data_IF_651209098966
#
_entry.id   IF_651209098966
#
_cell.length_a   1.000
_cell.length_b   1.000
_cell.length_c   1.000
_cell.angle_alpha   90.00
_cell.angle_beta   90.00
_cell.angle_gamma   90.00
#
_symmetry.space_group_name_H-M   'P 1'
#
loop_
_entity.id
_entity.type
_entity.pdbx_description
1 polymer ?
#
# COMPACT_ATOMS: atom_id res chain seq x y z
N UNK A 1 18.35 8.94 8.77
CA UNK A 1 17.43 7.84 8.22
C UNK A 1 16.26 8.98 7.64
N UNK A 2 16.87 8.78 6.08
CA UNK A 2 15.52 9.27 5.68
C UNK A 2 14.14 9.18 5.94
N UNK A 3 13.18 9.78 6.81
CA UNK A 3 11.67 9.89 7.19
C UNK A 3 10.93 9.09 6.09
N UNK A 4 9.80 8.50 5.91
CA UNK A 4 8.95 8.62 4.88
C UNK A 4 8.11 9.93 5.33
N UNK A 5 7.62 10.68 4.57
CA UNK A 5 6.69 11.66 4.08
C UNK A 5 5.76 11.04 3.80
N UNK A 6 4.30 11.23 5.05
CA UNK A 6 2.77 10.86 4.57
C UNK A 6 2.05 12.16 4.10
N UNK A 7 1.41 12.05 3.39
CA UNK A 7 0.33 13.22 2.16
C UNK A 7 -0.86 12.56 2.31
N UNK A 8 -1.84 13.00 2.85
CA UNK A 8 -3.50 12.46 2.73
C UNK A 8 -4.50 13.10 1.83
N UNK A 9 -4.87 13.52 0.71
CA UNK A 9 -6.03 14.25 0.24
C UNK A 9 -6.80 13.52 -0.94
N UNK A 10 -8.07 14.44 -0.87
CA UNK A 10 -9.36 13.79 -1.42
C UNK A 10 -8.41 14.30 -2.75
N UNK A 11 -8.62 13.23 -4.04
CA UNK A 11 -8.50 13.42 -5.40
C UNK A 11 -9.72 14.16 -6.25
N UNK A 12 -9.44 14.97 -7.15
CA UNK A 12 -10.21 15.79 -8.20
C UNK A 12 -10.23 15.20 -9.37
N UNK A 13 -11.54 15.20 -10.08
CA UNK A 13 -11.05 14.91 -11.20
C UNK A 13 -10.16 15.90 -12.58
N UNK A 14 -9.77 17.29 -11.85
CA UNK A 14 -8.67 17.90 -12.02
C UNK A 14 -7.40 17.29 -12.23
N UNK A 15 -6.99 16.83 -10.86
CA UNK A 15 -5.90 16.07 -10.80
C UNK A 15 -5.80 14.80 -11.52
N UNK A 16 -6.18 14.00 -12.26
CA UNK A 16 -6.28 13.28 -12.95
C UNK A 16 -5.69 13.74 -14.56
N UNK A 17 -6.00 15.05 -15.13
CA UNK A 17 -5.52 15.39 -16.26
C UNK A 17 -4.26 15.36 -16.12
N UNK A 18 -3.48 15.21 -17.77
CA UNK A 18 -2.12 14.49 -18.13
C UNK A 18 -1.26 16.19 -17.46
N UNK A 19 -1.53 17.47 -17.28
CA UNK A 19 -1.34 18.45 -16.81
C UNK A 19 -0.38 18.11 -15.23
N UNK A 20 -1.45 17.62 -14.38
CA UNK A 20 -1.55 17.76 -13.39
C UNK A 20 0.05 17.43 -12.54
N UNK A 21 0.08 17.77 -11.29
CA UNK A 21 1.27 17.49 -10.82
C UNK A 21 1.06 16.81 -9.47
N UNK A 22 -0.03 16.15 -9.29
CA UNK A 22 -0.32 15.61 -8.01
C UNK A 22 0.63 14.91 -7.38
N UNK A 23 1.16 14.04 -8.35
CA UNK A 23 1.85 12.79 -8.27
C UNK A 23 3.26 13.10 -8.07
N UNK A 24 3.91 14.23 -8.42
CA UNK A 24 5.25 14.36 -8.58
C UNK A 24 5.80 14.06 -6.86
N UNK A 25 6.91 13.50 -6.82
CA UNK A 25 7.95 13.86 -5.90
C UNK A 25 7.38 12.55 -5.09
N UNK A 26 6.04 11.49 -5.03
CA UNK A 26 5.62 10.59 -4.30
C UNK A 26 6.17 9.29 -5.18
N UNK A 27 7.22 8.52 -4.03
CA UNK A 27 7.34 6.96 -4.41
C UNK A 27 6.51 5.75 -4.10
N UNK A 28 5.25 6.31 -3.66
CA UNK A 28 4.30 4.93 -3.38
C UNK A 28 3.24 6.10 -3.16
N UNK A 29 2.03 4.84 -3.64
CA UNK A 29 0.60 5.91 -3.44
C UNK A 29 0.08 4.79 -3.20
N UNK A 30 -0.93 5.18 -2.38
CA UNK A 30 -2.06 4.35 -1.57
C UNK A 30 -3.53 4.71 -2.17
N UNK A 31 -4.59 4.10 -2.91
CA UNK A 31 -5.68 4.43 -3.39
C UNK A 31 -7.37 3.45 -2.04
N UNK A 32 -7.42 4.40 -1.38
CA UNK A 32 -7.97 3.92 -0.36
C UNK A 32 -9.72 4.46 -0.60
N UNK A 33 -10.29 4.91 -1.70
CA UNK A 33 -11.33 5.34 -1.95
C UNK A 33 -12.64 4.45 -2.87
N UNK A 34 -13.90 4.98 -2.19
CA UNK A 34 -15.08 4.06 -2.33
C UNK A 34 -15.53 4.29 -4.26
N UNK A 35 -14.32 4.68 -4.63
CA UNK A 35 -14.79 4.98 -6.32
C UNK A 35 -13.72 4.16 -6.93
N UNK A 36 -13.93 2.85 -7.48
CA UNK A 36 -13.30 1.95 -7.90
C UNK A 36 -12.75 2.63 -9.34
N UNK A 37 -13.25 3.31 -10.44
CA UNK A 37 -12.56 3.81 -11.60
C UNK A 37 -11.88 5.15 -11.58
N UNK A 38 -11.99 5.96 -10.10
CA UNK A 38 -10.80 6.57 -9.68
C UNK A 38 -9.74 6.15 -9.40
N UNK A 39 -9.73 5.05 -8.56
CA UNK A 39 -9.08 4.01 -7.91
C UNK A 39 -7.72 3.63 -9.16
N UNK A 40 -8.48 2.62 -10.41
CA UNK A 40 -7.93 2.65 -11.26
C UNK A 40 -7.33 3.61 -12.23
N UNK A 41 -8.39 4.87 -12.66
CA UNK A 41 -6.95 5.96 -13.05
C UNK A 41 -5.99 6.29 -12.50
N UNK A 42 -5.79 5.75 -10.76
CA UNK A 42 -4.75 6.91 -10.28
C UNK A 42 -3.87 5.70 -10.41
N UNK A 43 -3.98 4.22 -10.45
CA UNK A 43 -3.43 3.09 -10.87
C UNK A 43 -2.62 3.11 -12.08
N UNK A 44 -2.93 3.36 -13.07
CA UNK A 44 -2.41 3.57 -14.51
C UNK A 44 -1.61 4.61 -14.80
N UNK A 45 -2.00 6.11 -14.30
CA UNK A 45 -1.38 7.62 -13.36
C UNK A 45 0.08 7.27 -13.04
N UNK A 46 0.09 6.32 -12.05
CA UNK A 46 0.69 5.56 -11.24
C UNK A 46 2.32 5.08 -11.93
N UNK A 47 1.54 3.77 -12.55
CA UNK A 47 2.57 2.53 -13.46
C UNK A 47 3.45 3.82 -14.68
N UNK A 48 2.45 4.64 -15.59
CA UNK A 48 3.54 5.71 -16.11
C UNK A 48 4.38 6.12 -15.92
N UNK A 49 4.29 6.67 -14.57
CA UNK A 49 5.23 7.63 -13.84
C UNK A 49 6.03 6.46 -13.12
N UNK A 50 6.09 5.26 -13.10
CA UNK A 50 6.63 4.13 -12.26
C UNK A 50 6.79 4.58 -10.96
N UNK A 51 5.56 4.55 -10.33
CA UNK A 51 5.39 5.42 -8.94
C UNK A 51 4.93 3.82 -8.53
N UNK A 52 5.02 3.33 -6.98
CA UNK A 52 4.65 2.22 -6.65
C UNK A 52 2.84 2.48 -6.25
N UNK A 53 2.25 1.52 -6.71
CA UNK A 53 1.16 1.42 -6.06
C UNK A 53 -0.11 0.31 -5.17
N UNK A 54 -0.48 0.78 -4.23
CA UNK A 54 -1.30 -0.40 -3.86
C UNK A 54 -2.56 0.35 -3.90
N UNK A 55 -3.99 -0.88 -4.03
CA UNK A 55 -4.93 -0.20 -4.43
C UNK A 55 -6.12 -1.11 -3.30
N UNK A 56 -6.84 -0.04 -2.43
CA UNK A 56 -7.73 -0.85 -1.44
C UNK A 56 -8.92 -2.31 -1.86
N UNK A 57 -9.69 -1.76 -3.36
CA UNK A 57 -10.00 -2.33 -3.61
C UNK A 57 -10.11 -3.81 -4.56
N UNK A 58 -9.07 -3.13 -5.08
CA UNK A 58 -8.60 -4.37 -6.16
C UNK A 58 -7.14 -5.00 -6.06
N UNK A 59 -7.40 -6.43 -5.35
CA UNK A 59 -5.71 -6.96 -5.29
C UNK A 59 -4.86 -7.29 -6.21
N UNK A 60 -5.78 -7.06 -7.46
CA UNK A 60 -4.62 -7.65 -9.08
C UNK A 60 -4.64 -6.41 -9.59
N UNK A 61 -4.82 -5.16 -9.21
CA UNK A 61 -4.09 -4.09 -9.72
C UNK A 61 -2.90 -3.39 -8.43
N UNK A 62 -2.23 -3.98 -7.28
CA UNK A 62 -1.68 -3.37 -6.66
C UNK A 62 -0.19 -4.20 -7.18
N UNK A 63 0.97 -3.36 -6.71
CA UNK A 63 2.24 -3.49 -7.13
C UNK A 63 3.18 -4.28 -6.04
N UNK A 64 2.71 -4.32 -4.25
CA UNK A 64 3.13 -4.98 -3.57
C UNK A 64 1.84 -4.99 -2.25
N UNK A 65 2.43 -5.90 -1.32
CA UNK A 65 1.48 -6.17 -0.20
C UNK A 65 1.83 -5.47 1.12
N UNK A 66 0.94 -5.25 2.22
CA UNK A 66 1.40 -4.95 3.28
C UNK A 66 1.52 -6.65 3.70
N UNK A 67 2.83 -7.02 4.76
CA UNK A 67 2.86 -7.82 5.38
C UNK A 67 1.70 -7.88 6.64
N UNK A 68 1.67 -8.73 7.62
CA UNK A 68 1.37 -9.01 8.90
C UNK A 68 2.73 -8.59 9.65
N UNK A 69 2.83 -7.83 10.54
CA UNK A 69 3.39 -6.96 11.37
C UNK A 69 3.66 -7.49 12.80
N UNK A 70 5.12 -8.09 13.36
CA UNK A 70 5.08 -8.26 14.74
C UNK A 70 6.06 -7.45 15.25
N UNK A 71 6.38 -6.92 16.34
CA UNK A 71 7.50 -6.25 17.26
C UNK A 71 7.79 -6.57 18.39
N UNK A 72 8.86 -7.19 18.35
CA UNK A 72 9.55 -7.41 20.20
C UNK A 72 11.08 -7.46 20.33
N UNK A 73 11.47 -6.89 21.40
CA UNK A 73 12.77 -5.98 22.02
C UNK A 73 12.95 -5.61 21.30
N UNK A 74 12.78 -4.80 20.25
CA UNK A 74 13.02 -3.75 19.17
C UNK A 74 13.13 -4.77 17.57
N UNK A 75 13.11 -6.16 17.59
CA UNK A 75 13.09 -6.63 16.43
C UNK A 75 11.69 -6.67 16.14
N UNK A 76 11.57 -6.16 14.06
CA UNK A 76 10.37 -5.91 13.69
C UNK A 76 10.54 -7.24 12.48
N UNK A 77 9.32 -7.88 12.38
CA UNK A 77 8.97 -9.03 11.71
C UNK A 77 8.01 -9.00 10.93
N UNK A 78 8.26 -9.18 9.92
CA UNK A 78 7.30 -8.56 8.71
C UNK A 78 6.87 -9.89 8.17
N UNK A 79 5.68 -10.64 7.90
CA UNK A 79 5.50 -11.74 7.55
C UNK A 79 4.57 -12.08 6.36
N UNK A 80 4.48 -13.10 5.24
CA UNK A 80 3.55 -12.45 4.14
C UNK A 80 3.61 -14.64 3.77
N UNK A 81 2.34 -15.13 3.26
CA UNK A 81 2.23 -16.06 2.91
C UNK A 81 2.34 -16.12 1.31
N UNK A 82 2.71 -15.18 0.35
CA UNK A 82 2.35 -14.62 -1.27
C UNK A 82 0.80 -14.83 -1.27
N UNK A 83 0.33 -14.86 -0.87
CA UNK A 83 -1.42 -14.31 -0.44
C UNK A 83 -1.66 -16.04 -0.70
N UNK A 84 -1.17 -16.78 -0.17
CA UNK A 84 -1.36 -18.44 -0.35
C UNK A 84 -2.65 -18.32 0.94
N UNK A 85 -2.42 -17.80 2.31
CA UNK A 85 -2.83 -18.22 3.41
C UNK A 85 -2.97 -17.07 4.54
N UNK A 86 -3.98 -16.20 4.67
CA UNK A 86 -4.28 -14.97 5.56
C UNK A 86 -4.32 -15.56 7.09
N UNK A 87 -4.83 -16.75 7.07
CA UNK A 87 -5.00 -17.26 8.39
C UNK A 87 -3.50 -18.10 9.01
N UNK A 88 -2.81 -18.46 8.51
CA UNK A 88 -1.14 -19.18 8.68
C UNK A 88 -0.50 -18.12 9.18
N UNK A 89 -0.65 -16.79 8.41
CA UNK A 89 0.31 -15.31 8.82
C UNK A 89 0.11 -15.06 10.38
N UNK A 90 -1.18 -14.85 10.20
CA UNK A 90 -2.07 -14.82 11.93
C UNK A 90 -1.66 -15.23 12.86
N UNK A 91 -1.79 -16.38 12.45
CA UNK A 91 -1.51 -17.79 13.58
C UNK A 91 0.06 -17.22 14.05
N UNK A 92 0.87 -17.53 13.03
CA UNK A 92 2.26 -17.45 13.06
C UNK A 92 2.51 -15.95 13.88
N UNK A 93 2.10 -14.83 13.63
CA UNK A 93 2.08 -13.74 14.36
C UNK A 93 1.51 -13.91 15.63
N UNK A 94 0.37 -14.02 16.02
CA UNK A 94 -0.04 -14.78 17.20
C UNK A 94 0.96 -15.39 18.13
N UNK A 95 1.76 -16.12 17.64
CA UNK A 95 2.45 -17.11 17.82
C UNK A 95 3.79 -16.30 18.77
N UNK A 96 4.39 -15.48 17.83
CA UNK A 96 5.56 -14.61 18.33
C UNK A 96 5.41 -13.96 19.05
N UNK A 97 4.26 -13.16 18.81
CA UNK A 97 3.61 -11.92 20.04
C UNK A 97 3.64 -12.69 21.55
N UNK A 98 3.38 -14.16 21.70
CA UNK A 98 3.08 -14.72 22.91
C UNK A 98 4.63 -15.15 23.64
N UNK A 99 5.43 -15.95 22.30
CA UNK A 99 6.96 -15.85 22.75
C UNK A 99 7.53 -15.18 23.77
N UNK A 100 7.68 -15.64 25.35
CA UNK A 100 8.47 -15.10 26.43
C UNK A 100 9.71 -15.22 26.05
#
# INVERSE_FOLDING_TARGET
>A
MPQAVWSSRKVLEEDLKDTSDFLNGADIVLTATDDRELNQKIVSACRMRKILVNTADDKSLCDFFFPAVTEKDGVVIGMNSGGKSPKTVRKVREYLEKYR
#
